data_IF_149002016584
#
_entry.id   IF_149002016584
#
_cell.length_a   1.000
_cell.length_b   1.000
_cell.length_c   1.000
_cell.angle_alpha   90.00
_cell.angle_beta   90.00
_cell.angle_gamma   90.00
#
_symmetry.space_group_name_H-M   'P 1'
#
loop_
_entity.id
_entity.type
_entity.pdbx_description
1 polymer ?
#
# COMPACT_ATOMS: atom_id res chain seq x y z
N UNK A 1 -16.96 11.68 -8.58
CA UNK A 1 -16.34 11.07 -8.76
C UNK A 1 -14.67 11.52 -8.84
N UNK A 2 -14.12 12.60 -9.07
CA UNK A 2 -12.72 13.14 -9.21
C UNK A 2 -12.43 13.46 -7.43
N UNK A 3 -13.16 13.63 -6.73
CA UNK A 3 -13.34 13.74 -5.27
C UNK A 3 -12.27 12.56 -4.74
N UNK A 4 -13.29 11.69 -4.98
CA UNK A 4 -12.59 10.13 -4.65
C UNK A 4 -11.27 9.85 -5.07
N UNK A 5 -11.22 9.82 -6.25
CA UNK A 5 -9.95 10.03 -7.22
C UNK A 5 -8.43 10.58 -6.47
N UNK A 6 -9.08 12.05 -6.63
CA UNK A 6 -7.98 12.66 -5.58
C UNK A 6 -7.61 12.57 -4.30
N UNK A 7 -8.88 11.75 -3.13
CA UNK A 7 -8.75 10.93 -2.13
C UNK A 7 -7.74 10.41 -1.89
N UNK A 8 -8.24 9.35 -3.01
CA UNK A 8 -7.29 7.77 -2.94
C UNK A 8 -5.85 7.98 -3.14
N UNK A 9 -5.62 9.05 -4.20
CA UNK A 9 -4.05 9.61 -4.63
C UNK A 9 -3.71 10.37 -3.43
N UNK A 10 -4.00 11.16 -2.64
CA UNK A 10 -3.52 11.67 -1.64
C UNK A 10 -3.64 10.53 -0.47
N UNK A 11 -4.25 9.59 -0.37
CA UNK A 11 -3.93 8.41 0.70
C UNK A 11 -2.51 7.65 0.56
N UNK A 12 -2.71 6.91 -1.15
CA UNK A 12 -1.69 6.34 -1.71
C UNK A 12 0.28 7.60 -1.46
N UNK A 13 0.23 8.55 -1.63
CA UNK A 13 1.05 9.30 -1.32
C UNK A 13 1.38 9.69 0.32
N UNK A 14 0.50 9.75 1.14
CA UNK A 14 0.38 9.74 2.15
C UNK A 14 1.20 8.35 2.70
N UNK A 15 1.10 7.14 2.35
CA UNK A 15 1.15 5.98 2.65
C UNK A 15 2.36 5.79 2.38
N UNK A 16 3.11 6.27 1.29
CA UNK A 16 4.53 6.24 0.81
C UNK A 16 5.40 7.40 1.09
N UNK A 17 5.13 8.36 1.23
CA UNK A 17 5.79 9.68 1.92
C UNK A 17 6.24 9.52 3.28
N UNK A 18 5.13 8.94 4.13
CA UNK A 18 4.50 8.91 5.58
C UNK A 18 4.76 7.73 6.19
N UNK A 19 3.59 6.64 6.19
CA UNK A 19 3.03 5.49 6.55
C UNK A 19 4.23 4.30 6.46
N UNK A 20 4.81 4.19 5.03
CA UNK A 20 6.03 3.27 4.89
C UNK A 20 7.12 3.39 5.73
N UNK A 21 7.88 4.71 5.94
CA UNK A 21 9.07 5.00 6.31
C UNK A 21 8.76 4.72 7.92
N UNK A 22 7.65 5.21 8.51
CA UNK A 22 7.12 5.14 9.85
C UNK A 22 7.47 3.65 10.24
N UNK A 23 6.55 2.76 9.84
CA UNK A 23 6.80 1.36 10.00
C UNK A 23 8.23 0.65 9.42
N UNK A 24 9.04 1.26 8.66
CA UNK A 24 10.30 0.29 8.17
C UNK A 24 10.63 0.87 9.50
N UNK A 25 10.85 2.06 10.26
CA UNK A 25 11.83 2.47 11.29
C UNK A 25 11.12 1.49 12.73
N UNK A 26 9.75 1.31 13.37
CA UNK A 26 9.53 0.68 13.84
C UNK A 26 9.53 -0.74 13.78
N UNK A 27 9.32 -1.08 12.34
CA UNK A 27 9.87 -3.10 12.17
C UNK A 27 11.55 -3.12 11.96
N UNK A 28 12.41 -1.86 11.74
CA UNK A 28 13.37 -2.26 11.64
C UNK A 28 14.04 -2.81 9.93
N UNK A 29 12.73 -2.72 9.36
CA UNK A 29 13.01 -3.64 7.83
C UNK A 29 12.05 -2.77 7.03
N UNK A 30 12.48 -2.56 5.64
CA UNK A 30 12.13 -1.93 4.59
C UNK A 30 10.51 -2.45 4.73
N UNK A 31 9.90 -1.81 4.68
CA UNK A 31 8.50 -1.87 4.50
C UNK A 31 7.76 -1.23 3.03
N UNK A 32 7.50 -1.46 2.19
CA UNK A 32 6.49 -0.88 0.84
C UNK A 32 5.09 -1.40 -0.06
N UNK A 33 4.73 -2.02 1.53
CA UNK A 33 3.28 -2.81 0.63
C UNK A 33 2.96 -3.05 1.56
N UNK A 34 1.29 -3.05 1.42
CA UNK A 34 -0.19 -3.01 2.23
C UNK A 34 -0.29 -3.99 2.56
N UNK A 35 -1.04 -4.54 3.45
CA UNK A 35 -2.48 -5.26 3.94
C UNK A 35 -3.94 -4.71 3.76
N UNK A 36 -4.65 -4.91 3.18
CA UNK A 36 -5.77 -4.53 3.43
C UNK A 36 -6.95 -5.30 3.50
N UNK A 37 -8.43 -4.85 3.85
CA UNK A 37 -9.29 -5.50 4.13
C UNK A 37 -10.50 -5.03 3.45
N UNK A 38 -11.41 -5.07 2.76
CA UNK A 38 -12.63 -4.84 1.82
C UNK A 38 -13.54 -5.81 2.56
N UNK A 39 -14.55 -4.88 3.91
CA UNK A 39 -15.90 -5.39 3.59
C UNK A 39 -16.71 -5.62 2.54
N UNK A 40 -17.37 -6.88 2.00
CA UNK A 40 -17.98 -6.44 1.23
C UNK A 40 -19.64 -6.63 1.73
N UNK A 41 -20.37 -6.85 2.95
CA UNK A 41 -21.11 -7.33 3.03
C UNK A 41 -22.18 -6.62 2.53
N UNK A 42 -23.45 -7.33 2.38
CA UNK A 42 -24.47 -6.69 1.43
C UNK A 42 -24.22 -6.02 0.14
N UNK A 43 -23.27 -6.04 -0.55
CA UNK A 43 -22.38 -5.90 -1.62
C UNK A 43 -22.91 -6.66 -3.03
N UNK A 44 -23.40 -6.56 -3.91
CA UNK A 44 -23.75 -7.05 -4.92
C UNK A 44 -23.60 -6.42 -6.70
N UNK A 45 -24.51 -7.03 -8.01
CA UNK A 45 -24.47 -6.58 -8.73
C UNK A 45 -25.05 -5.25 -8.94
N UNK A 46 -26.28 -4.96 -8.19
CA UNK A 46 -26.71 -3.99 -7.84
C UNK A 46 -26.15 -2.89 -7.32
N UNK A 47 -24.88 -2.93 -6.33
CA UNK A 47 -24.08 -2.16 -6.28
C UNK A 47 -23.09 -1.37 -6.99
N UNK A 48 -22.98 -2.28 -8.27
CA UNK A 48 -21.79 -2.17 -9.48
C UNK A 48 -22.37 -1.25 -10.63
N UNK A 49 -23.24 0.21 -9.74
CA UNK A 49 -23.79 1.00 -10.59
C UNK A 49 -22.42 1.76 -12.04
N UNK A 50 -23.12 2.29 -13.50
CA UNK A 50 -22.15 3.04 -14.29
C UNK A 50 -20.97 3.76 -13.24
N UNK A 51 -21.04 4.48 -12.60
CA UNK A 51 -20.66 5.59 -11.44
C UNK A 51 -19.64 5.07 -10.78
N UNK A 52 -20.09 3.95 -10.20
CA UNK A 52 -19.48 2.91 -9.40
C UNK A 52 -17.95 2.03 -9.90
N UNK A 53 -18.64 1.59 -10.97
CA UNK A 53 -17.64 1.03 -12.17
C UNK A 53 -16.25 1.86 -12.64
N UNK A 54 -16.70 3.04 -13.14
CA UNK A 54 -16.06 4.24 -13.89
C UNK A 54 -14.86 4.61 -12.55
N UNK A 55 -15.72 4.54 -11.28
CA UNK A 55 -14.76 5.10 -9.84
C UNK A 55 -13.59 4.01 -9.98
N UNK A 56 -14.03 2.45 -9.90
CA UNK A 56 -13.27 1.56 -9.41
C UNK A 56 -12.25 1.77 -11.01
N UNK A 57 -12.60 1.71 -11.83
CA UNK A 57 -11.67 1.24 -13.11
C UNK A 57 -10.51 2.58 -12.95
N UNK A 58 -10.96 3.43 -13.00
CA UNK A 58 -10.20 4.86 -12.57
C UNK A 58 -8.86 4.89 -11.31
N UNK A 59 -9.20 4.11 -10.72
CA UNK A 59 -8.42 3.85 -9.17
C UNK A 59 -7.67 2.34 -9.94
N UNK A 60 -8.25 1.57 -10.50
CA UNK A 60 -7.43 0.08 -10.44
C UNK A 60 -6.60 0.80 -11.96
N UNK A 61 -6.50 2.00 -12.60
CA UNK A 61 -5.89 2.24 -13.72
C UNK A 61 -4.60 3.15 -12.84
N UNK A 62 -4.95 4.07 -11.81
CA UNK A 62 -4.27 4.66 -11.72
C UNK A 62 -2.76 3.93 -10.71
N UNK A 63 -3.11 2.40 -9.84
CA UNK A 63 -2.57 2.03 -8.91
C UNK A 63 -1.79 0.96 -9.45
N UNK A 64 -2.54 0.31 -10.90
CA UNK A 64 -1.50 -0.50 -11.64
C UNK A 64 -0.49 0.57 -12.37
N UNK A 65 -0.22 1.85 -13.01
CA UNK A 65 0.72 2.40 -13.63
C UNK A 65 1.17 3.23 -12.49
N UNK A 66 0.76 4.13 -11.89
CA UNK A 66 1.56 4.72 -10.48
C UNK A 66 2.00 4.24 -9.61
N UNK A 67 1.35 3.41 -8.97
CA UNK A 67 1.37 2.49 -7.54
C UNK A 67 2.11 0.67 -7.85
N UNK A 68 2.58 0.65 -8.38
CA UNK A 68 2.94 -0.69 -8.64
C UNK A 68 3.40 -1.19 -7.93
N UNK A 69 2.76 -3.02 -7.26
CA UNK A 69 3.70 -3.43 -6.23
C UNK A 69 2.94 -3.21 -5.00
N UNK A 70 2.12 -1.96 -4.63
CA UNK A 70 2.34 -1.01 -3.28
C UNK A 70 1.34 -2.28 -2.35
N UNK A 71 0.38 -3.50 -2.97
CA UNK A 71 -0.27 -4.30 -2.27
C UNK A 71 0.35 -5.32 -2.26
N UNK A 72 0.63 -5.98 -0.49
CA UNK A 72 0.91 -7.31 0.29
C UNK A 72 0.18 -8.45 -0.84
N UNK A 73 -1.23 -8.20 0.25
CA UNK A 73 -2.26 -8.91 0.56
C UNK A 73 -3.79 -7.98 0.43
N UNK A 74 -4.89 -8.51 -0.22
CA UNK A 74 -6.02 -8.42 -0.02
C UNK A 74 -7.08 -9.04 0.67
N UNK A 75 -7.58 -9.28 1.67
CA UNK A 75 -8.74 -9.84 2.40
C UNK A 75 -9.98 -9.00 1.83
N UNK A 76 -11.35 -9.54 1.13
CA UNK A 76 -12.14 -9.26 0.73
C UNK A 76 -13.13 -10.48 1.60
N UNK A 77 -13.88 -9.90 2.53
CA UNK A 77 -15.00 -10.15 3.66
C UNK A 77 -16.19 -10.30 3.78
N UNK A 78 -16.63 -11.06 4.45
CA UNK A 78 -18.19 -10.81 4.02
C UNK A 78 -18.80 -11.14 2.59
N UNK A 79 -18.17 -12.15 1.86
CA UNK A 79 -18.21 -12.11 0.62
C UNK A 79 -19.51 -13.22 0.47
N UNK A 80 -20.34 -12.75 0.34
CA UNK A 80 -21.97 -13.49 0.06
C UNK A 80 -22.35 -13.65 -1.27
N UNK A 81 -23.45 -14.63 -1.75
CA UNK A 81 -23.60 -14.83 -3.28
C UNK A 81 -23.44 -14.05 -3.91
N UNK A 82 -24.37 -12.87 -3.70
CA UNK A 82 -24.32 -11.47 -4.51
C UNK A 82 -23.06 -10.72 -4.98
N UNK A 83 -21.98 -10.80 -3.91
CA UNK A 83 -20.52 -10.37 -4.55
C UNK A 83 -20.21 -11.33 -5.29
N UNK A 84 -20.16 -12.47 -4.92
CA UNK A 84 -19.26 -13.52 -5.61
C UNK A 84 -19.62 -13.65 -7.27
N UNK A 85 -21.01 -13.42 -7.52
CA UNK A 85 -21.28 -12.61 -8.76
C UNK A 85 -20.80 -11.74 -9.48
N UNK A 86 -20.64 -10.34 -8.53
CA UNK A 86 -20.14 -9.54 -8.76
C UNK A 86 -18.48 -9.29 -9.00
N UNK A 87 -17.96 -10.32 -8.49
CA UNK A 87 -16.40 -10.88 -8.66
C UNK A 87 -15.90 -11.43 -9.64
N UNK A 88 -16.96 -12.12 -10.42
CA UNK A 88 -16.37 -12.66 -11.77
C UNK A 88 -16.76 -11.36 -12.80
N UNK A 89 -17.57 -10.57 -12.61
CA UNK A 89 -16.94 -9.64 -13.20
C UNK A 89 -15.87 -8.63 -13.05
N UNK A 90 -15.81 -8.19 -12.11
CA UNK A 90 -14.35 -7.54 -11.68
C UNK A 90 -13.01 -8.36 -11.64
N UNK A 91 -12.89 -9.44 -11.98
CA UNK A 91 -12.03 -10.20 -12.00
C UNK A 91 -10.97 -9.72 -13.53
N UNK A 92 -12.05 -9.44 -14.57
CA UNK A 92 -11.48 -9.52 -15.23
C UNK A 92 -10.96 -7.89 -16.09
N UNK A 93 -10.79 -7.18 -14.82
CA UNK A 93 -10.07 -6.08 -14.99
C UNK A 93 -8.85 -5.60 -14.36
N UNK A 94 -8.74 -6.72 -13.76
CA UNK A 94 -7.36 -6.87 -12.53
C UNK A 94 -6.70 -7.89 -13.48
N UNK A 95 -5.35 -7.28 -13.11
CA UNK A 95 -3.97 -7.93 -13.50
C UNK A 95 -3.49 -9.32 -13.06
N UNK A 96 -2.95 -10.39 -13.02
CA UNK A 96 -3.08 -11.55 -12.69
C UNK A 96 -1.89 -11.41 -11.58
N UNK A 97 -1.03 -10.26 -11.45
CA UNK A 97 -0.64 -10.25 -9.90
C UNK A 97 -1.02 -9.77 -9.09
N UNK A 98 -2.30 -9.25 -9.07
CA UNK A 98 -3.21 -8.60 -8.20
C UNK A 98 -4.07 -9.69 -7.70
N UNK A 99 -4.61 -10.51 -8.78
CA UNK A 99 -5.42 -11.30 -8.73
C UNK A 99 -4.86 -12.40 -7.34
N UNK A 100 -3.33 -12.80 -7.31
CA UNK A 100 -2.59 -13.32 -6.48
C UNK A 100 -2.74 -13.12 -5.65
N UNK A 101 -3.15 -12.13 -4.68
CA UNK A 101 -2.58 -11.10 -4.02
C UNK A 101 -4.01 -10.92 -3.02
N UNK A 102 -5.37 -11.55 -3.83
CA UNK A 102 -6.53 -11.18 -3.32
C UNK A 102 -6.96 -12.52 -2.88
N UNK A 103 -7.55 -12.76 -1.46
CA UNK A 103 -8.43 -13.11 -1.14
C UNK A 103 -9.77 -13.34 -0.87
N UNK A 104 -10.74 -14.09 -1.37
CA UNK A 104 -12.29 -13.88 -1.12
C UNK A 104 -12.63 -14.71 -0.20
N UNK A 105 -13.35 -14.02 0.79
CA UNK A 105 -13.92 -14.74 2.29
C UNK A 105 -15.20 -14.96 2.23
N UNK A 106 -15.80 -15.63 2.83
CA UNK A 106 -17.24 -15.79 3.22
C UNK A 106 -17.49 -14.81 4.74
N UNK A 107 -18.43 -15.76 5.63
CA UNK A 107 -18.77 -15.02 6.89
C UNK A 107 -17.48 -15.42 8.12
N UNK A 108 -16.64 -16.73 7.53
CA UNK A 108 -16.12 -17.08 8.61
C UNK A 108 -14.65 -16.89 8.03
N UNK A 109 -14.63 -15.40 7.97
CA UNK A 109 -13.26 -15.02 7.87
C UNK A 109 -11.67 -15.10 8.77
N UNK A 110 -12.60 -14.47 10.33
CA UNK A 110 -11.52 -14.17 11.16
C UNK A 110 -10.78 -15.08 11.02
N UNK A 111 -10.42 -16.50 11.72
CA UNK A 111 -9.81 -16.88 11.61
C UNK A 111 -7.85 -16.54 10.31
N UNK A 112 -8.51 -16.09 9.21
CA UNK A 112 -7.84 -15.89 7.85
C UNK A 112 -7.33 -14.27 8.68
N UNK A 113 -7.63 -13.47 9.28
CA UNK A 113 -7.42 -12.34 9.65
C UNK A 113 -6.20 -12.43 10.44
N UNK A 114 -6.23 -13.15 12.03
CA UNK A 114 -5.82 -13.14 12.88
C UNK A 114 -4.72 -14.01 12.95
N UNK A 115 -4.66 -14.79 12.15
CA UNK A 115 -3.00 -15.26 11.16
C UNK A 115 -1.92 -14.40 11.07
N UNK A 116 -2.81 -13.03 10.51
CA UNK A 116 -1.61 -12.76 9.51
C UNK A 116 -1.11 -10.96 10.53
N UNK A 117 -2.50 -10.84 11.18
CA UNK A 117 -3.00 -9.27 12.37
C UNK A 117 -2.97 -9.55 13.28
N UNK A 118 -2.00 -8.98 14.50
CA UNK A 118 -2.19 -9.08 15.68
C UNK A 118 -4.08 -8.78 16.16
N UNK A 119 -4.56 -9.54 17.06
CA UNK A 119 -5.86 -9.23 17.67
C UNK A 119 -6.24 -7.67 18.21
N UNK A 120 -4.83 -7.43 18.69
CA UNK A 120 -4.94 -6.15 19.52
C UNK A 120 -4.64 -4.90 18.30
N UNK A 121 -4.75 -4.96 16.85
CA UNK A 121 -4.44 -4.30 15.93
C UNK A 121 -5.60 -4.01 14.99
N UNK A 122 -6.41 -5.31 15.32
CA UNK A 122 -7.73 -5.38 14.50
C UNK A 122 -8.77 -5.07 14.97
N UNK A 123 -10.15 -4.44 14.32
CA UNK A 123 -11.24 -3.61 15.17
C UNK A 123 -11.94 -4.88 15.70
N UNK A 124 -12.64 -4.41 16.45
CA UNK A 124 -13.68 -5.50 17.05
C UNK A 124 -14.84 -6.13 16.56
N UNK A 125 -15.62 -5.45 15.32
CA UNK A 125 -16.34 -5.35 14.31
C UNK A 125 -15.58 -6.63 13.20
N UNK A 126 -14.53 -6.62 13.34
CA UNK A 126 -13.55 -7.82 12.15
C UNK A 126 -12.86 -8.83 13.12
N UNK A 127 -13.55 -8.76 13.99
CA UNK A 127 -13.28 -10.21 15.00
C UNK A 127 -11.40 -9.88 15.96
N UNK A 128 -11.00 -8.51 16.34
CA UNK A 128 -9.96 -8.31 16.88
C UNK A 128 -10.82 -7.57 18.33
N UNK A 129 -9.30 -7.06 19.12
CA UNK A 129 -9.58 -6.32 20.21
C UNK A 129 -9.37 -4.99 20.45
N UNK A 130 -8.92 -4.32 19.04
CA UNK A 130 -8.74 -2.64 18.59
C UNK A 130 -10.54 -1.78 18.75
N UNK A 131 -10.53 -0.99 19.92
CA UNK A 131 -11.65 -0.25 19.63
C UNK A 131 -11.22 1.56 19.52
N UNK A 132 -10.11 1.84 19.34
CA UNK A 132 -10.21 3.06 18.99
C UNK A 132 -10.84 4.43 20.22
N UNK A 133 -10.98 3.90 21.23
CA UNK A 133 -12.05 4.57 21.82
C UNK A 133 -11.85 6.65 22.03
N UNK A 134 -10.54 6.32 22.39
CA UNK A 134 -9.98 7.84 22.07
C UNK A 134 -10.11 8.53 21.26
N UNK A 135 -10.70 8.13 19.86
CA UNK A 135 -10.41 8.56 18.77
C UNK A 135 -12.46 8.68 17.97
N UNK A 136 -12.88 7.98 18.85
CA UNK A 136 -14.70 7.89 18.99
C UNK A 136 -14.88 6.29 18.01
N UNK A 137 -13.75 5.92 18.08
CA UNK A 137 -14.26 4.09 17.24
C UNK A 137 -13.45 4.06 15.77
N UNK A 138 -12.63 3.10 15.72
CA UNK A 138 -11.68 2.44 14.51
C UNK A 138 -12.23 3.28 13.42
N UNK A 139 -13.38 3.30 12.65
CA UNK A 139 -13.79 4.25 11.78
C UNK A 139 -13.19 5.56 11.45
N UNK A 140 -12.68 6.13 13.07
CA UNK A 140 -12.74 7.90 12.77
C UNK A 140 -11.32 7.93 12.99
N UNK A 141 -10.35 7.29 13.51
CA UNK A 141 -9.15 6.66 13.52
C UNK A 141 -8.09 6.89 12.46
N UNK A 142 -6.76 7.53 12.40
CA UNK A 142 -5.94 6.84 11.64
C UNK A 142 -4.82 6.66 12.67
N UNK A 143 -4.73 5.24 13.49
CA UNK A 143 -4.07 4.94 14.54
C UNK A 143 -2.67 4.34 13.79
N UNK A 144 -1.59 4.23 14.23
CA UNK A 144 -0.33 3.11 13.47
C UNK A 144 1.14 3.77 13.77
N UNK A 145 1.80 3.29 13.59
CA UNK A 145 3.62 4.05 13.78
C UNK A 145 3.41 4.99 13.18
N UNK A 146 2.93 5.86 12.64
CA UNK A 146 3.36 6.64 11.81
C UNK A 146 2.75 8.01 12.73
N UNK A 147 2.52 7.44 13.97
CA UNK A 147 1.36 8.71 15.01
C UNK A 147 2.38 8.70 15.83
N UNK A 148 3.69 7.75 16.13
CA UNK A 148 4.64 7.78 17.62
C UNK A 148 5.44 8.90 17.42
N UNK A 149 5.26 9.50 18.30
CA UNK A 149 6.37 10.88 18.59
C UNK A 149 7.88 11.12 18.34
N UNK A 150 8.60 9.65 18.62
CA UNK A 150 9.72 9.08 18.48
C UNK A 150 10.13 9.03 16.95
N UNK A 151 9.34 8.47 16.20
CA UNK A 151 9.16 7.82 14.95
C UNK A 151 9.14 9.40 13.98
N UNK A 152 8.13 10.45 14.67
CA UNK A 152 7.85 11.61 13.81
C UNK A 152 9.16 12.53 13.80
N UNK A 153 10.18 12.50 14.90
CA UNK A 153 11.35 13.06 15.15
C UNK A 153 11.99 12.66 14.68
N UNK A 154 12.23 11.05 14.05
CA UNK A 154 13.22 10.40 13.43
C UNK A 154 12.87 10.64 11.90
N UNK A 155 11.82 10.90 11.20
CA UNK A 155 10.97 10.65 9.92
C UNK A 155 11.61 12.37 9.85
N UNK A 156 11.24 13.92 10.56
CA UNK A 156 11.62 14.31 10.06
C UNK A 156 13.02 15.03 10.16
N UNK A 157 13.80 14.56 10.90
CA UNK A 157 15.63 14.76 10.92
C UNK A 157 15.73 14.19 9.44
N UNK A 158 15.16 12.77 8.96
CA UNK A 158 15.71 12.35 8.00
C UNK A 158 15.15 12.85 6.52
N UNK A 159 14.06 13.58 6.76
CA UNK A 159 13.70 14.88 5.50
C UNK A 159 14.48 16.05 5.25
N UNK A 160 14.63 16.50 6.78
CA UNK A 160 15.51 17.61 6.64
C UNK A 160 17.20 17.28 6.02
N UNK A 161 17.52 16.43 6.30
CA UNK A 161 18.77 15.40 5.77
C UNK A 161 18.61 15.32 4.04
N UNK A 162 17.74 15.12 3.72
CA UNK A 162 17.73 14.88 2.36
C UNK A 162 17.81 15.98 1.28
N UNK A 163 17.05 16.81 1.92
CA UNK A 163 16.95 18.05 1.34
C UNK A 163 17.91 19.16 1.47
N UNK A 164 18.96 18.80 2.34
CA UNK A 164 20.11 19.48 2.38
C UNK A 164 21.19 18.75 1.55
N UNK A 165 21.19 17.33 1.80
CA UNK A 165 21.89 16.93 0.42
C UNK A 165 21.41 17.26 -0.94
N UNK A 166 20.30 17.11 -1.43
CA UNK A 166 19.79 17.62 -2.66
C UNK A 166 19.58 19.32 -2.79
N UNK A 167 20.03 19.95 -2.08
CA UNK A 167 20.00 21.71 -2.26
C UNK A 167 21.83 21.65 -2.46
N UNK A 168 22.14 20.62 -1.70
CA UNK A 168 24.35 20.66 -1.82
C UNK A 168 24.45 19.92 -2.86
N UNK A 169 24.11 19.67 -3.82
CA UNK A 169 24.26 18.79 -5.00
C UNK A 169 23.71 20.04 -6.53
N UNK A 170 22.78 20.92 -6.13
CA UNK A 170 22.21 22.59 -6.82
C UNK A 170 23.12 23.41 -7.30
N UNK A 171 24.00 23.69 -5.17
CA UNK A 171 24.77 24.61 -5.44
C UNK A 171 26.32 24.13 -6.20
N UNK A 172 26.77 23.14 -7.00
CA UNK A 172 27.72 22.81 -7.05
C UNK A 172 27.45 22.92 -8.34
N UNK A 173 26.58 23.22 -9.42
CA UNK A 173 26.76 23.34 -11.10
C UNK A 173 27.54 24.76 -10.95
N UNK A 174 28.81 25.14 -11.38
CA UNK A 174 29.12 26.31 -12.21
C UNK A 174 29.03 26.31 -13.18
N UNK A 175 28.66 27.75 -13.86
CA UNK A 175 27.88 28.21 -15.35
C UNK A 175 29.24 28.59 -16.04
N UNK A 176 29.41 27.12 -16.78
CA UNK A 176 30.32 27.52 -18.57
C UNK A 176 30.38 26.14 -18.79
N UNK A 177 29.83 25.49 -19.60
CA UNK A 177 29.98 24.87 -20.52
C UNK A 177 28.51 25.01 -21.80
N UNK A 178 28.12 25.11 -22.32
CA UNK A 178 27.12 24.44 -23.06
C UNK A 178 27.55 24.27 -24.24
N UNK A 179 27.34 22.57 -24.70
CA UNK A 179 28.28 21.84 -25.92
C UNK A 179 29.19 21.34 -25.88
N UNK A 180 28.60 19.86 -25.47
CA UNK A 180 28.66 18.65 -26.66
C UNK A 180 28.91 17.44 -26.20
N UNK A 181 28.08 16.57 -27.08
CA UNK A 181 27.98 15.35 -27.19
C UNK A 181 27.98 13.99 -26.54
N UNK A 182 27.17 13.36 -26.55
CA UNK A 182 26.82 11.65 -25.98
C UNK A 182 26.61 11.31 -24.50
N UNK A 183 25.60 10.80 -24.97
CA UNK A 183 25.05 9.16 -24.23
C UNK A 183 26.66 8.44 -23.30
N UNK A 184 25.75 8.53 -21.81
CA UNK A 184 27.09 7.71 -20.56
C UNK A 184 26.22 7.59 -19.97
N UNK A 185 24.82 6.18 -19.37
CA UNK A 185 24.81 5.78 -18.05
C UNK A 185 24.75 6.17 -17.11
N UNK A 186 23.57 6.70 -16.08
CA UNK A 186 23.40 6.67 -14.69
C UNK A 186 22.20 5.66 -14.46
N UNK A 187 22.38 4.50 -14.37
CA UNK A 187 20.94 3.59 -13.79
C UNK A 187 20.70 4.00 -12.39
N UNK A 188 19.64 3.96 -12.44
CA UNK A 188 18.71 4.05 -11.25
C UNK A 188 18.85 2.35 -10.14
N UNK A 189 19.89 1.93 -9.83
CA UNK A 189 20.26 0.56 -9.84
C UNK A 189 20.72 -0.09 -8.06
N UNK A 190 21.53 1.37 -7.64
CA UNK A 190 22.14 0.92 -6.20
C UNK A 190 20.55 1.16 -5.00
N UNK A 191 19.52 0.51 -5.07
CA UNK A 191 18.95 0.64 -3.84
C UNK A 191 18.16 -1.41 -3.80
N UNK A 192 18.64 -1.88 -5.01
CA UNK A 192 17.90 -3.18 -4.82
C UNK A 192 19.51 -4.03 -5.34
N UNK A 193 19.72 -4.75 -4.16
CA UNK A 193 20.79 -6.06 -4.28
C UNK A 193 21.09 -6.60 -3.25
N UNK A 194 20.89 -7.93 -2.57
CA UNK A 194 20.71 -9.04 -3.15
C UNK A 194 20.33 -9.90 -1.90
N UNK A 195 19.50 -10.45 -1.24
CA UNK A 195 19.56 -11.76 -0.58
C UNK A 195 19.81 -12.95 -0.96
N UNK A 196 21.29 -13.29 -1.11
CA UNK A 196 21.38 -14.40 -1.63
C UNK A 196 20.76 -15.74 -0.50
N UNK A 197 20.38 -16.45 -1.26
CA UNK A 197 19.92 -18.38 -0.92
C UNK A 197 20.71 -18.64 -1.12
N UNK A 198 20.97 -19.84 -0.54
CA UNK A 198 22.44 -20.80 -0.82
C UNK A 198 21.43 -21.48 -0.79
N UNK A 199 20.95 -23.06 -1.90
CA UNK A 199 20.20 -23.90 -1.94
C UNK A 199 21.88 -24.62 -2.19
N UNK A 200 22.76 -26.08 -1.96
CA UNK A 200 23.17 -26.90 -1.68
C UNK A 200 22.14 -28.21 -2.39
N UNK A 201 22.56 -28.74 -3.75
CA UNK A 201 21.97 -30.08 -4.43
C UNK A 201 22.57 -31.01 -3.88
N UNK A 202 21.84 -32.13 -3.78
CA UNK A 202 22.18 -33.51 -3.18
C UNK A 202 21.47 -34.14 -4.25
N UNK A 203 22.17 -34.19 -5.61
CA UNK A 203 21.79 -35.15 -6.58
C UNK A 203 22.32 -37.12 -6.08
N UNK A 204 21.38 -37.96 -6.12
CA UNK A 204 21.12 -38.90 -6.94
C UNK A 204 20.17 -39.57 -6.91
#
# INVERSE_FOLDING_TARGET
>A
IDKFVKYHVSEQEKTLNWRYPACSIAAKKHIASTTSILDVKDVGLSNFSKPARYLFMEIQKIDSNYYPETLHRLFIVNAGSGFRVLWKAIKAFLDQRTLAKIQVLGSNYRSNLVEVIDPSNLPTFLGGNCTCSEYGGCLFSDKGHWNDPEIKEMLQAAFEADEEDNNGERNGMDSNEALNCDTGNIQIKDAYGTAETKAEDLGQ
#
